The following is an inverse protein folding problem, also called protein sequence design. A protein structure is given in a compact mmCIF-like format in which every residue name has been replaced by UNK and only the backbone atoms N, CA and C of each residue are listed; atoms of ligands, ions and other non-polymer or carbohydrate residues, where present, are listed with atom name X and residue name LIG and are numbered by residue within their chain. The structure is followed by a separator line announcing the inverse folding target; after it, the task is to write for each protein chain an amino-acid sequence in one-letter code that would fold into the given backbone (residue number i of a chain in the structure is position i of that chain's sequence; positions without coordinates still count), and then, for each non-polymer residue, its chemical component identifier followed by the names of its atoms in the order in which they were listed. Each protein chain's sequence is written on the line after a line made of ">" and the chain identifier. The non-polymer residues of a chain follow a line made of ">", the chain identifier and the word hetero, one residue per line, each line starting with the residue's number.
data_IF_280779173472
#
_entry.id   IF_280779173472
#
_cell.length_a   1.000
_cell.length_b   1.000
_cell.length_c   1.000
_cell.angle_alpha   90.00
_cell.angle_beta   90.00
_cell.angle_gamma   90.00
#
_symmetry.space_group_name_H-M   'P 1'
#
loop_
_entity.id
_entity.type
_entity.pdbx_description
1 polymer ?
#
# COMPACT_ATOMS: atom_id res chain seq x y z
N UNK A 1 -1.25 12.32 -4.71
CA UNK A 1 -0.96 10.93 -5.51
C UNK A 1 -0.95 10.16 -4.32
N UNK A 2 -1.54 8.50 -4.29
CA UNK A 2 -1.99 7.62 -3.71
C UNK A 2 -1.79 6.08 -4.15
N UNK A 3 -0.93 4.99 -2.81
CA UNK A 3 -0.78 4.36 -3.45
C UNK A 3 -1.95 3.05 -3.07
N UNK A 4 -2.89 3.88 -2.33
CA UNK A 4 -3.89 2.68 -1.32
C UNK A 4 -5.11 3.18 -2.43
N UNK A 5 -5.69 2.14 -2.91
CA UNK A 5 -7.08 1.69 -3.52
C UNK A 5 -7.92 2.43 -2.62
N UNK A 6 -8.92 3.06 -2.46
CA UNK A 6 -10.23 3.67 -1.73
C UNK A 6 -11.31 2.85 -1.50
N UNK A 7 -11.33 1.86 -2.09
CA UNK A 7 -12.91 0.77 -2.37
C UNK A 7 -12.47 0.08 -1.02
N UNK A 8 -11.20 -0.54 -1.49
CA UNK A 8 -10.57 -1.27 -0.48
C UNK A 8 -10.78 -1.33 1.35
N UNK A 9 -10.12 0.11 1.33
CA UNK A 9 -10.34 0.64 3.08
C UNK A 9 -11.79 1.30 3.11
N UNK A 10 -12.49 1.15 2.36
CA UNK A 10 -14.11 1.93 2.65
C UNK A 10 -14.89 0.41 3.01
N UNK A 11 -14.43 -0.61 2.36
CA UNK A 11 -15.59 -1.45 2.47
C UNK A 11 -14.82 -2.32 4.01
N UNK A 12 -15.49 -2.32 4.84
CA UNK A 12 -14.99 -2.90 6.64
C UNK A 12 -15.74 -4.48 6.38
N UNK A 13 -14.88 -5.69 6.16
CA UNK A 13 -15.53 -6.37 6.51
C UNK A 13 -16.46 -7.20 7.93
N UNK A 14 -16.16 -6.44 8.75
CA UNK A 14 -16.97 -6.20 10.56
C UNK A 14 -18.45 -5.93 9.87
N UNK A 15 -18.30 -5.28 9.37
CA UNK A 15 -19.92 -4.75 8.93
C UNK A 15 -21.08 -5.80 8.01
N UNK A 16 -19.75 -6.31 6.66
CA UNK A 16 -20.22 -7.38 6.28
C UNK A 16 -20.79 -9.11 6.99
N UNK A 17 -19.96 -9.34 8.60
CA UNK A 17 -19.64 -9.97 8.93
C UNK A 17 -21.29 -10.12 9.36
N UNK A 18 -21.55 -8.66 10.39
CA UNK A 18 -22.87 -8.61 11.20
C UNK A 18 -24.01 -9.01 10.03
N UNK A 19 -24.20 -8.52 8.93
CA UNK A 19 -25.61 -8.44 8.27
C UNK A 19 -25.23 -10.42 7.65
N UNK A 20 -24.31 -10.60 7.15
CA UNK A 20 -24.02 -11.93 6.59
C UNK A 20 -23.21 -13.20 7.86
N UNK A 21 -24.02 -13.49 9.06
CA UNK A 21 -23.86 -13.95 9.69
C UNK A 21 -23.23 -15.88 9.38
N UNK A 22 -23.61 -16.32 7.98
CA UNK A 22 -23.28 -17.58 7.21
C UNK A 22 -22.17 -17.32 6.29
N UNK A 23 -21.77 -16.35 6.44
CA UNK A 23 -20.68 -16.29 5.00
C UNK A 23 -19.64 -17.35 5.59
N UNK A 24 -19.43 -18.24 4.54
CA UNK A 24 -17.54 -18.93 4.44
C UNK A 24 -16.45 -18.33 5.44
N UNK A 25 -16.07 -19.06 6.24
CA UNK A 25 -14.57 -18.62 7.21
C UNK A 25 -13.81 -18.10 6.00
N UNK A 26 -13.55 -18.97 5.13
CA UNK A 26 -12.16 -18.43 4.42
C UNK A 26 -12.46 -17.33 3.64
N UNK A 27 -13.62 -17.15 2.77
CA UNK A 27 -13.79 -15.61 2.47
C UNK A 27 -14.28 -14.74 2.69
N UNK A 28 -14.55 -14.43 4.34
CA UNK A 28 -14.63 -13.69 5.05
C UNK A 28 -13.23 -13.55 5.55
N UNK A 29 -11.97 -14.52 5.78
CA UNK A 29 -10.80 -14.08 6.25
C UNK A 29 -10.05 -13.41 5.27
N UNK A 30 -10.11 -13.93 4.02
CA UNK A 30 -9.66 -12.99 2.58
C UNK A 30 -9.48 -11.96 2.54
N UNK A 31 -11.03 -11.57 2.66
CA UNK A 31 -11.58 -9.74 2.75
C UNK A 31 -11.34 -9.64 4.05
N UNK A 32 -11.30 -9.56 4.74
CA UNK A 32 -10.45 -9.35 6.23
C UNK A 32 -8.64 -8.86 6.04
N UNK A 33 -8.00 -9.98 5.67
CA UNK A 33 -6.70 -9.75 5.70
C UNK A 33 -6.44 -8.65 4.87
N UNK A 34 -7.10 -8.69 3.13
CA UNK A 34 -7.19 -7.52 2.74
C UNK A 34 -7.41 -6.26 2.72
N UNK A 35 -7.94 -5.80 3.59
CA UNK A 35 -8.94 -4.99 4.37
C UNK A 35 -7.68 -4.07 5.08
N UNK A 36 -7.03 -5.01 5.95
CA UNK A 36 -6.03 -4.44 6.98
C UNK A 36 -5.04 -4.30 6.48
N UNK A 37 -4.70 -5.50 5.44
CA UNK A 37 -3.23 -4.95 4.61
C UNK A 37 -3.74 -3.41 4.28
N UNK A 38 -4.80 -2.94 3.36
CA UNK A 38 -4.69 -1.72 2.58
C UNK A 38 -5.06 -0.23 3.82
N UNK A 39 -5.46 -0.77 5.12
CA UNK A 39 -5.50 0.20 6.35
C UNK A 39 -4.31 0.17 6.76
N UNK A 40 -3.36 -0.65 6.98
CA UNK A 40 -1.96 -0.29 7.03
C UNK A 40 -1.30 0.05 6.36
N UNK A 41 -0.77 0.06 4.69
CA UNK A 41 -0.78 1.00 3.83
C UNK A 41 -1.27 2.39 4.08
N UNK A 42 -2.42 2.63 4.28
CA UNK A 42 -3.17 4.00 4.28
C UNK A 42 -2.41 4.79 5.78
N UNK A 43 -2.28 4.29 6.76
CA UNK A 43 -1.47 4.22 8.08
C UNK A 43 0.06 5.21 7.83
N UNK A 44 0.31 4.25 7.11
CA UNK A 44 2.04 4.57 6.85
C UNK A 44 1.91 5.48 5.52
N UNK A 45 1.16 5.60 4.56
CA UNK A 45 1.38 6.74 3.53
C UNK A 45 1.06 8.06 4.29
N UNK A 46 0.03 8.25 5.47
CA UNK A 46 0.00 9.33 5.69
C UNK A 46 0.87 9.43 7.06
N UNK A 47 1.78 9.02 7.59
CA UNK A 47 2.31 8.86 8.42
C UNK A 47 3.87 9.23 7.54
N UNK A 48 4.12 9.10 6.24
CA UNK A 48 5.28 9.14 5.12
C UNK A 48 4.71 10.54 4.57
N UNK A 49 3.94 11.00 4.46
CA UNK A 49 3.29 12.47 3.94
C UNK A 49 3.10 13.32 5.37
N UNK A 50 3.35 13.03 6.58
CA UNK A 50 3.36 14.12 7.65
C UNK A 50 4.91 14.37 7.64
N UNK A 51 5.67 13.47 7.65
CA UNK A 51 7.22 13.60 7.29
C UNK A 51 7.67 14.25 5.82
N UNK A 52 6.91 14.92 4.92
CA UNK A 52 7.10 15.02 4.16
C UNK A 52 7.49 14.07 2.92
N UNK A 53 7.84 12.80 3.01
CA UNK A 53 7.65 11.99 2.10
C UNK A 53 6.93 11.10 1.46
N UNK A 54 6.91 10.31 0.47
CA UNK A 54 6.23 9.38 -0.38
C UNK A 54 6.11 8.01 0.32
N UNK A 55 5.53 6.92 0.27
CA UNK A 55 5.54 5.82 0.73
C UNK A 55 5.55 4.90 -0.67
N UNK A 56 6.66 4.18 -1.50
CA UNK A 56 7.35 3.94 -2.35
C UNK A 56 7.48 2.32 -2.24
N UNK A 57 6.49 1.38 -2.97
CA UNK A 57 6.54 0.16 -2.93
C UNK A 57 8.31 -0.39 -3.44
N UNK A 58 8.39 -1.38 -2.61
CA UNK A 58 9.60 -1.87 -3.03
C UNK A 58 10.22 -2.24 -4.26
N UNK A 59 9.08 -3.37 -4.94
CA UNK A 59 8.77 -3.32 -6.14
C UNK A 59 9.56 -2.45 -7.26
N UNK A 60 9.23 -1.26 -7.05
CA UNK A 60 9.67 -0.03 -7.62
C UNK A 60 10.99 0.42 -8.21
N UNK A 61 11.90 0.26 -6.94
CA UNK A 61 13.24 0.94 -6.24
C UNK A 61 14.43 -0.71 -6.63
N UNK A 62 14.98 0.16 -7.55
CA UNK A 62 16.37 -1.12 -7.35
C UNK A 62 16.94 -1.77 -6.09
N UNK A 63 17.55 -3.16 -5.87
CA UNK A 63 17.85 -3.69 -4.96
C UNK A 63 18.80 -3.46 -4.47
N UNK A 64 19.95 -2.70 -4.70
CA UNK A 64 20.70 -2.04 -4.26
C UNK A 64 20.61 -1.17 -3.82
N UNK A 65 19.91 -0.38 -4.06
CA UNK A 65 19.28 1.21 -3.65
C UNK A 65 18.53 1.04 -2.03
N UNK A 66 17.74 -0.37 -2.03
CA UNK A 66 16.72 -0.65 -1.15
C UNK A 66 17.60 -1.13 0.10
N UNK A 67 18.74 -1.76 0.35
CA UNK A 67 20.19 -1.94 0.96
C UNK A 67 20.32 -0.95 1.70
N UNK A 68 20.82 -0.03 0.80
CA UNK A 68 21.12 1.49 1.77
C UNK A 68 20.00 2.57 2.07
N UNK A 69 19.33 2.26 1.57
CA UNK A 69 17.83 2.65 2.57
C UNK A 69 17.00 2.18 3.81
N UNK A 70 17.80 0.91 4.31
CA UNK A 70 16.90 -0.24 5.04
C UNK A 70 16.35 0.93 6.28
N UNK A 71 16.90 1.89 6.92
CA UNK A 71 16.61 2.76 7.54
C UNK A 71 14.98 3.18 7.69
N UNK A 72 14.43 3.71 6.58
CA UNK A 72 13.46 4.24 6.45
C UNK A 72 12.04 3.27 5.72
N UNK A 73 12.40 1.60 5.36
CA UNK A 73 11.87 0.58 5.42
C UNK A 73 10.62 0.27 6.73
N UNK A 74 9.23 0.46 5.85
CA UNK A 74 8.35 -0.07 6.53
C UNK A 74 7.92 -1.25 5.75
N UNK A 75 7.42 -2.44 6.98
CA UNK A 75 7.26 -4.02 6.53
C UNK A 75 5.65 -3.71 7.08
N UNK A 76 4.96 -4.07 5.96
CA UNK A 76 3.18 -4.30 6.03
C UNK A 76 3.27 -5.66 5.49
N UNK A 77 2.65 -6.51 6.44
CA UNK A 77 3.09 -8.32 6.04
C UNK A 77 4.13 -8.29 5.07
N UNK A 78 3.86 -9.07 3.96
CA UNK A 78 4.89 -9.88 2.94
C UNK A 78 5.23 -8.77 2.47
N UNK A 79 4.91 -7.76 2.06
CA UNK A 79 5.52 -6.14 1.64
C UNK A 79 5.95 -5.17 1.94
N UNK A 80 7.00 -5.08 1.35
CA UNK A 80 8.03 -3.75 1.86
C UNK A 80 7.78 -2.39 1.35
N UNK A 81 7.48 -1.46 1.48
CA UNK A 81 7.62 0.01 1.43
C UNK A 81 8.81 0.40 1.69
N UNK A 82 8.82 1.78 1.23
CA UNK A 82 9.76 2.90 1.78
C UNK A 82 9.32 4.31 1.43
N UNK A 83 9.84 4.73 2.72
CA UNK A 83 9.65 6.63 2.89
C UNK A 83 10.70 7.38 2.36
N UNK A 84 10.57 7.77 1.50
CA UNK A 84 11.37 8.24 0.19
C UNK A 84 10.79 10.06 0.07
N UNK A 85 12.07 10.29 -0.45
CA UNK A 85 11.11 11.78 -0.77
C UNK A 85 11.24 11.74 -2.08
N UNK A 86 10.41 12.47 -3.18
CA UNK A 86 10.50 12.32 -4.47
C UNK A 86 11.25 12.95 -5.45
N UNK A 87 12.62 13.65 -4.77
CA UNK A 87 13.60 13.86 -5.12
C UNK A 87 14.51 12.84 -5.27
N UNK A 88 14.29 11.37 -4.28
CA UNK A 88 15.29 10.94 -4.08
C UNK A 88 15.33 9.94 -5.10
N UNK A 89 14.05 9.71 -5.82
CA UNK A 89 14.16 8.47 -6.97
C UNK A 89 14.72 9.48 -7.86
N UNK A 90 15.24 7.90 -9.07
CA UNK A 90 15.84 8.20 -10.11
C UNK A 90 14.73 8.28 -11.13
N UNK A 91 14.73 8.23 -12.33
CA UNK A 91 14.22 8.88 -13.38
C UNK A 91 13.11 7.22 -13.52
N UNK A 92 13.85 6.36 -13.54
CA UNK A 92 13.47 5.12 -13.57
C UNK A 92 12.59 4.23 -12.87
N UNK A 93 13.10 4.96 -11.38
CA UNK A 93 12.29 4.28 -10.28
C UNK A 93 10.89 5.36 -10.03
N UNK A 94 10.86 6.36 -10.37
CA UNK A 94 9.53 7.71 -10.18
C UNK A 94 8.95 7.08 -11.07
N UNK A 95 9.13 6.84 -12.68
CA UNK A 95 8.17 6.49 -13.69
C UNK A 95 7.61 5.22 -13.15
N UNK A 96 8.27 4.10 -12.89
CA UNK A 96 8.02 2.69 -12.02
C UNK A 96 6.55 3.08 -11.21
N UNK A 97 6.90 4.11 -10.29
CA UNK A 97 6.12 4.15 -9.00
C UNK A 97 5.08 5.35 -9.78
N UNK A 98 5.17 6.06 -10.88
CA UNK A 98 3.78 7.05 -11.19
C UNK A 98 2.99 5.65 -12.59
N UNK A 99 3.50 5.01 -12.52
CA UNK A 99 3.04 3.74 -13.78
C UNK A 99 2.15 2.76 -12.38
N UNK A 100 2.57 2.48 -10.79
CA UNK A 100 2.37 1.80 -10.01
C UNK A 100 0.84 2.50 -9.15
N UNK A 101 0.84 4.11 -9.27
CA UNK A 101 0.37 4.47 -8.70
C UNK A 101 -0.91 4.75 -9.71
N UNK A 102 -0.77 5.04 -11.31
CA UNK A 102 -1.87 4.92 -12.16
C UNK A 102 -2.33 3.52 -12.79
N UNK A 103 -2.00 2.34 -12.14
CA UNK A 103 -2.44 0.72 -11.72
C UNK A 103 -3.37 0.44 -11.19
N UNK A 104 -3.41 0.92 -9.59
CA UNK A 104 -3.94 1.25 -8.92
C UNK A 104 -5.65 2.23 -8.80
N UNK A 105 -4.71 3.08 -10.15
CA UNK A 105 -6.03 3.95 -10.12
C UNK A 105 -7.22 3.22 -11.76
N UNK A 106 -6.63 3.02 -12.34
CA UNK A 106 -6.84 2.53 -13.35
C UNK A 106 -7.65 0.79 -13.72
N UNK A 107 -7.60 0.21 -12.71
CA UNK A 107 -8.03 -1.14 -12.55
C UNK A 107 -9.53 -0.83 -12.35
N UNK A 108 -9.71 0.28 -12.07
CA UNK A 108 -11.04 0.85 -11.40
C UNK A 108 -12.06 1.93 -12.71
N UNK A 109 -11.84 1.73 -13.91
CA UNK A 109 -12.61 2.53 -15.21
C UNK A 109 -13.43 1.24 -15.65
#
# INVERSE_FOLDING_TARGET
>A
MTIVPTEKVKQDPQSYLFHFPSVHPIKYTRMFTEHHHWKAVEAAEKVAKMCGRVLVPASCLHWERKERKGDRRIQIGKHAFYALALEELTKNEHQKYMKHVQEEETVFV
#
